data_IF_090711300657
#
_entry.id   IF_090711300657
#
_cell.length_a   1.000
_cell.length_b   1.000
_cell.length_c   1.000
_cell.angle_alpha   90.00
_cell.angle_beta   90.00
_cell.angle_gamma   90.00
#
_symmetry.space_group_name_H-M   'P 1'
#
loop_
_entity.id
_entity.type
_entity.pdbx_description
1 polymer ?
#
# COMPACT_ATOMS: atom_id res chain seq x y z
N UNK A 1 31.68 2.80 -14.88
CA UNK A 1 30.92 1.77 -16.54
C UNK A 1 29.67 1.64 -16.25
N UNK A 2 28.46 2.85 -16.50
CA UNK A 2 27.15 2.15 -16.43
C UNK A 2 26.98 1.33 -17.86
N UNK A 3 26.47 -0.23 -17.25
CA UNK A 3 25.85 -1.04 -18.10
C UNK A 3 24.89 -0.56 -18.44
N UNK A 4 24.16 -0.39 -19.63
CA UNK A 4 23.05 0.56 -20.33
C UNK A 4 22.36 -0.48 -20.82
N UNK A 5 21.35 -1.65 -20.14
CA UNK A 5 20.68 -2.46 -20.61
C UNK A 5 19.41 -1.34 -20.64
N UNK A 6 19.57 -0.61 -22.17
CA UNK A 6 18.91 0.48 -21.99
C UNK A 6 17.31 0.89 -22.24
N UNK A 7 16.54 -0.01 -21.65
CA UNK A 7 15.29 -0.39 -20.89
C UNK A 7 14.88 -0.63 -19.92
N UNK A 8 15.38 -1.13 -18.96
CA UNK A 8 14.60 -1.65 -17.72
C UNK A 8 15.50 -1.19 -16.55
N UNK A 9 15.21 -1.24 -15.39
CA UNK A 9 15.65 -1.08 -14.15
C UNK A 9 16.53 -2.01 -13.30
N UNK A 10 17.05 -1.58 -12.47
CA UNK A 10 17.81 -2.77 -12.10
C UNK A 10 16.98 -2.99 -10.19
N UNK A 11 16.54 -4.19 -10.21
CA UNK A 11 15.81 -4.38 -8.81
C UNK A 11 14.22 -4.63 -9.64
N UNK A 12 13.80 -5.47 -8.45
CA UNK A 12 12.63 -6.04 -9.26
C UNK A 12 11.52 -5.18 -8.92
N UNK A 13 11.58 -4.30 -7.81
CA UNK A 13 10.07 -3.55 -7.37
C UNK A 13 10.86 -2.03 -7.91
N UNK A 14 12.00 -1.52 -8.85
CA UNK A 14 11.90 -0.39 -9.63
C UNK A 14 11.86 -0.21 -10.85
N UNK A 15 10.75 0.62 -10.72
CA UNK A 15 10.94 1.51 -11.80
C UNK A 15 11.03 2.62 -12.18
N UNK A 16 10.87 3.33 -13.74
CA UNK A 16 10.32 4.47 -14.08
C UNK A 16 9.06 5.32 -14.16
N UNK A 17 9.46 6.88 -13.53
CA UNK A 17 7.76 7.33 -13.72
C UNK A 17 7.54 7.57 -15.00
N UNK A 18 6.35 7.62 -15.82
CA UNK A 18 6.09 8.38 -17.17
C UNK A 18 5.70 10.05 -16.48
N UNK A 19 7.18 10.83 -17.28
CA UNK A 19 6.83 12.83 -16.60
C UNK A 19 6.07 13.12 -17.69
N UNK A 20 6.08 12.77 -19.27
CA UNK A 20 5.12 13.09 -20.33
C UNK A 20 4.89 12.18 -20.90
N UNK A 21 3.53 11.81 -21.32
CA UNK A 21 3.10 11.09 -22.71
C UNK A 21 2.61 12.30 -23.68
N UNK A 22 2.83 12.20 -24.62
CA UNK A 22 2.74 12.89 -25.72
C UNK A 22 1.94 11.97 -26.68
N UNK A 23 1.24 11.42 -26.62
CA UNK A 23 0.44 10.16 -27.55
C UNK A 23 1.10 8.72 -27.53
N UNK A 24 2.23 8.81 -28.68
CA UNK A 24 3.54 7.47 -29.00
C UNK A 24 4.46 7.62 -28.05
N UNK A 25 4.91 8.84 -27.92
CA UNK A 25 6.50 9.48 -27.31
C UNK A 25 5.96 9.40 -25.70
N UNK A 26 6.16 8.69 -24.49
CA UNK A 26 6.58 8.51 -23.49
C UNK A 26 7.90 9.02 -22.98
N UNK A 27 8.04 9.82 -22.39
CA UNK A 27 9.56 10.46 -21.39
C UNK A 27 9.36 9.99 -19.73
N UNK A 28 10.43 9.11 -19.42
CA UNK A 28 10.79 8.58 -18.59
C UNK A 28 11.82 9.41 -17.81
N UNK A 29 11.11 9.00 -16.18
CA UNK A 29 12.17 10.22 -15.18
C UNK A 29 13.05 8.91 -14.93
N UNK A 30 14.11 9.00 -13.99
CA UNK A 30 14.90 7.88 -13.53
C UNK A 30 14.54 6.92 -12.85
N UNK A 31 15.31 5.79 -12.62
CA UNK A 31 14.94 4.93 -11.79
C UNK A 31 14.54 5.09 -10.36
N UNK A 32 13.60 4.54 -9.94
CA UNK A 32 13.19 4.25 -8.21
C UNK A 32 12.12 3.72 -8.14
N UNK A 33 11.69 4.30 -6.78
CA UNK A 33 9.87 3.09 -6.42
C UNK A 33 8.86 3.99 -7.44
N UNK A 34 7.87 3.36 -7.28
CA UNK A 34 6.98 4.02 -8.17
C UNK A 34 6.26 4.70 -7.42
N UNK A 35 5.52 5.77 -7.47
CA UNK A 35 4.19 6.22 -6.38
C UNK A 35 3.29 5.84 -6.19
N UNK A 36 2.47 6.01 -5.18
CA UNK A 36 1.11 5.95 -4.94
C UNK A 36 0.22 5.31 -5.66
N UNK A 37 -0.37 4.23 -5.88
CA UNK A 37 -1.41 4.05 -6.38
C UNK A 37 -0.95 3.16 -8.09
N UNK A 38 0.60 3.45 -7.87
CA UNK A 38 1.33 2.58 -8.95
C UNK A 38 2.23 1.47 -9.26
N UNK A 39 1.96 0.08 -9.94
CA UNK A 39 3.44 -0.55 -9.73
C UNK A 39 4.43 -0.55 -11.45
N UNK A 40 4.94 -1.36 -11.01
CA UNK A 40 6.05 -1.66 -12.22
C UNK A 40 5.65 -2.78 -12.82
N UNK A 41 5.83 -2.75 -14.18
CA UNK A 41 5.85 -3.57 -15.45
C UNK A 41 6.76 -4.19 -15.55
N UNK A 42 6.62 -5.65 -16.49
CA UNK A 42 7.75 -6.84 -16.95
C UNK A 42 9.15 -5.23 -17.49
N UNK A 43 8.24 -3.99 -17.63
CA UNK A 43 9.65 -3.52 -19.02
C UNK A 43 9.99 -2.32 -17.54
N UNK A 44 10.02 -2.68 -16.52
CA UNK A 44 10.23 -1.23 -15.22
C UNK A 44 9.95 -0.32 -15.32
N UNK A 45 8.33 0.15 -15.96
CA UNK A 45 7.57 1.26 -16.11
C UNK A 45 6.70 0.92 -15.37
N UNK A 46 6.52 2.59 -14.23
CA UNK A 46 5.77 2.48 -13.38
C UNK A 46 4.37 2.74 -13.76
N UNK A 47 3.42 1.67 -13.71
CA UNK A 47 1.81 2.09 -14.31
C UNK A 47 0.36 2.18 -12.99
N UNK A 48 -0.11 2.86 -13.20
CA UNK A 48 -1.54 2.29 -12.64
C UNK A 48 -2.19 1.35 -12.18
N UNK A 49 -2.75 1.12 -10.90
CA UNK A 49 -3.21 -0.34 -11.28
C UNK A 49 -4.65 0.16 -11.33
N UNK A 50 -5.50 -0.57 -12.19
CA UNK A 50 -7.04 -0.24 -11.74
C UNK A 50 -7.81 -1.60 -11.62
N UNK A 51 -6.76 -2.59 -11.11
CA UNK A 51 -7.65 -4.28 -10.93
C UNK A 51 -8.43 -3.46 -9.05
N UNK A 52 -9.19 -4.60 -9.43
CA UNK A 52 -9.91 -4.92 -7.92
C UNK A 52 -9.83 -5.85 -7.18
N UNK A 53 -10.22 -5.47 -5.53
CA UNK A 53 -9.69 -6.54 -4.62
C UNK A 53 -10.46 -7.87 -4.80
N UNK A 54 -9.67 -8.85 -4.87
CA UNK A 54 -10.41 -10.07 -4.65
C UNK A 54 -10.73 -10.90 -3.72
N UNK A 55 -11.62 -11.34 -3.04
CA UNK A 55 -12.53 -11.88 -1.84
C UNK A 55 -11.63 -12.12 -0.59
N UNK A 56 -10.13 -12.67 -1.02
CA UNK A 56 -9.41 -13.09 0.52
C UNK A 56 -8.36 -11.28 0.40
N UNK A 57 -8.24 -10.34 -0.64
CA UNK A 57 -7.88 -8.62 -0.14
C UNK A 57 -8.79 -8.32 0.61
N UNK A 58 -10.21 -8.57 0.76
CA UNK A 58 -11.34 -7.96 1.51
C UNK A 58 -11.42 -8.35 2.80
N UNK A 59 -10.63 -9.86 3.31
CA UNK A 59 -11.06 -10.54 4.29
C UNK A 59 -9.75 -10.29 5.04
N UNK A 60 -8.65 -9.94 4.24
CA UNK A 60 -7.36 -9.51 4.97
C UNK A 60 -7.30 -7.88 5.27
N UNK A 61 -8.42 -6.78 4.53
CA UNK A 61 -8.50 -5.45 4.87
C UNK A 61 -8.83 -5.39 6.13
N UNK A 62 -10.51 -6.18 6.00
CA UNK A 62 -11.11 -6.49 6.82
C UNK A 62 -10.66 -6.97 8.42
N UNK A 63 -9.41 -7.87 7.98
CA UNK A 63 -9.20 -8.29 9.55
C UNK A 63 -8.07 -7.24 9.76
N UNK A 64 -7.26 -6.14 8.85
CA UNK A 64 -6.06 -5.41 9.36
C UNK A 64 -7.18 -3.84 10.02
N UNK A 65 -8.44 -3.93 9.20
CA UNK A 65 -9.14 -2.47 10.30
C UNK A 65 -10.19 -3.42 11.47
N UNK A 66 -10.19 -4.53 11.56
CA UNK A 66 -10.95 -5.11 13.06
C UNK A 66 -9.71 -5.03 13.97
N UNK A 67 -8.30 -5.05 13.82
CA UNK A 67 -7.36 -5.24 14.95
C UNK A 67 -7.36 -4.01 15.74
N UNK A 68 -7.48 -3.03 14.87
CA UNK A 68 -7.63 -1.74 16.53
C UNK A 68 -8.44 -1.98 17.24
N UNK A 69 -9.18 -2.10 16.74
CA UNK A 69 -10.80 -2.22 17.26
C UNK A 69 -10.84 -3.63 18.24
N UNK A 70 -10.41 -4.53 18.19
CA UNK A 70 -10.36 -5.94 19.25
C UNK A 70 -9.04 -5.40 19.84
N UNK A 71 -7.92 -4.92 19.59
CA UNK A 71 -7.22 -4.24 20.65
C UNK A 71 -7.75 -3.13 21.48
N UNK A 72 -8.29 -1.72 20.79
CA UNK A 72 -9.01 -1.17 21.66
C UNK A 72 -9.73 -1.58 22.87
N UNK A 73 -11.02 -2.90 22.90
CA UNK A 73 -11.52 -3.82 23.69
C UNK A 73 -11.05 -4.63 24.74
N UNK A 74 -9.91 -4.65 24.31
CA UNK A 74 -8.77 -5.84 25.20
C UNK A 74 -8.76 -4.93 26.20
N UNK A 75 -8.00 -3.24 25.69
CA UNK A 75 -7.31 -2.62 26.96
C UNK A 75 -8.64 -1.91 27.66
N UNK A 76 -9.71 -1.75 27.19
CA UNK A 76 -10.69 -1.05 27.58
C UNK A 76 -11.23 -2.32 29.03
N UNK A 77 -10.98 -3.46 28.67
CA UNK A 77 -11.48 -4.17 29.21
C UNK A 77 -10.71 -4.60 30.28
N UNK A 78 -9.48 -4.93 30.00
CA UNK A 78 -8.48 -4.86 30.90
C UNK A 78 -8.05 -3.82 32.10
N UNK A 79 -8.38 -3.12 32.13
CA UNK A 79 -8.40 -1.38 32.63
C UNK A 79 -9.71 -0.53 33.00
N UNK A 80 -10.54 -1.05 32.80
CA UNK A 80 -11.87 -0.16 33.19
C UNK A 80 -12.21 -0.73 34.57
N UNK A 81 -11.71 -1.71 35.21
CA UNK A 81 -12.03 -2.78 36.64
C UNK A 81 -13.35 -2.47 36.62
N UNK A 82 -14.26 -2.49 38.24
CA UNK A 82 -15.47 -3.16 38.13
C UNK A 82 -16.51 -2.31 37.83
N UNK A 83 -16.63 -1.01 37.41
CA UNK A 83 -17.33 0.23 36.88
C UNK A 83 -17.68 0.13 35.28
N UNK A 84 -18.86 -1.34 35.36
CA UNK A 84 -19.50 -1.31 33.93
C UNK A 84 -20.37 -0.46 33.31
N UNK A 85 -20.43 0.09 33.97
CA UNK A 85 -21.24 1.58 32.90
C UNK A 85 -20.29 2.27 32.18
N UNK A 86 -19.11 3.16 32.97
CA UNK A 86 -18.24 3.54 31.89
C UNK A 86 -17.36 2.45 31.08
N UNK A 87 -17.18 1.35 31.12
CA UNK A 87 -16.95 1.01 30.16
C UNK A 87 -17.79 0.54 28.86
N UNK A 88 -18.87 0.36 28.71
CA UNK A 88 -19.71 0.12 27.69
C UNK A 88 -19.61 1.39 26.85
N UNK A 89 -19.58 2.61 27.88
CA UNK A 89 -19.74 3.50 26.72
C UNK A 89 -18.29 3.64 26.00
N UNK A 90 -17.17 4.00 26.57
CA UNK A 90 -15.60 3.72 26.64
C UNK A 90 -15.79 2.56 25.18
N UNK A 91 -16.24 1.25 24.50
CA UNK A 91 -16.64 0.37 24.04
C UNK A 91 -17.31 0.97 22.51
N UNK A 92 -18.29 1.66 23.03
CA UNK A 92 -18.97 2.24 22.19
C UNK A 92 -18.25 3.48 20.83
N UNK A 93 -18.06 4.45 22.32
CA UNK A 93 -16.97 5.41 21.56
C UNK A 93 -15.56 4.73 20.70
N UNK A 94 -14.79 3.34 20.94
CA UNK A 94 -14.00 3.38 20.10
C UNK A 94 -14.40 2.47 19.12
N UNK A 95 -15.57 1.83 18.87
CA UNK A 95 -16.15 1.67 17.92
C UNK A 95 -16.90 2.33 16.41
N UNK A 96 -16.80 3.83 17.23
CA UNK A 96 -17.52 4.91 16.28
C UNK A 96 -15.99 4.99 15.84
N UNK A 97 -14.93 5.67 16.53
CA UNK A 97 -13.84 5.83 16.31
C UNK A 97 -13.06 5.11 15.25
N UNK A 98 -13.14 4.22 15.14
CA UNK A 98 -12.50 2.85 14.51
C UNK A 98 -13.49 2.93 13.22
N UNK A 99 -14.48 2.90 13.21
CA UNK A 99 -15.29 2.65 12.37
C UNK A 99 -15.74 4.43 11.00
N UNK A 100 -15.53 5.04 11.76
CA UNK A 100 -15.43 6.77 11.04
C UNK A 100 -13.87 6.70 10.63
N UNK A 101 -12.59 6.37 11.26
CA UNK A 101 -11.37 6.37 10.81
C UNK A 101 -10.90 5.44 9.70
N UNK A 102 -11.55 4.61 9.38
CA UNK A 102 -11.46 3.61 8.51
C UNK A 102 -12.42 3.86 6.82
N UNK A 103 -13.86 4.44 7.08
CA UNK A 103 -14.58 5.46 6.60
C UNK A 103 -13.94 6.61 5.73
N UNK A 104 -12.99 7.06 6.78
CA UNK A 104 -12.38 8.52 6.27
C UNK A 104 -11.31 8.07 5.24
N UNK A 105 -10.30 6.83 5.85
CA UNK A 105 -9.28 6.61 5.26
C UNK A 105 -9.24 5.94 3.37
N UNK A 106 -10.86 5.04 3.77
CA UNK A 106 -11.45 4.76 2.34
C UNK A 106 -12.07 5.73 1.36
N UNK A 107 -11.94 6.73 2.22
CA UNK A 107 -12.68 8.14 1.52
C UNK A 107 -11.66 9.18 0.60
N UNK A 108 -10.39 9.14 1.22
CA UNK A 108 -9.02 9.98 0.90
C UNK A 108 -8.44 9.34 0.63
N UNK A 109 -8.45 7.89 -0.20
CA UNK A 109 -7.08 7.20 -0.62
C UNK A 109 -7.64 7.23 -2.21
N UNK A 110 -7.03 7.08 -3.21
CA UNK A 110 -7.46 6.79 -4.50
C UNK A 110 -7.72 6.16 -5.05
N UNK A 111 -9.03 6.25 -5.44
CA UNK A 111 -10.13 7.50 -6.33
C UNK A 111 -10.61 7.67 -4.80
N UNK A 112 -10.36 9.42 -4.67
CA UNK A 112 -10.84 10.10 -3.75
C UNK A 112 -12.49 10.25 -3.85
N UNK A 113 -13.21 9.80 -2.70
CA UNK A 113 -14.67 10.37 -2.36
C UNK A 113 -15.44 9.27 -2.99
N UNK A 114 -14.77 7.89 -3.71
CA UNK A 114 -15.39 6.64 -3.97
C UNK A 114 -15.14 5.63 -2.33
N UNK A 115 -15.92 4.91 -2.09
CA UNK A 115 -15.60 3.44 -1.41
C UNK A 115 -15.28 2.27 -2.40
N UNK A 116 -14.08 2.81 -3.09
CA UNK A 116 -13.48 1.67 -3.83
C UNK A 116 -12.34 2.14 -3.75
N UNK A 117 -11.41 1.00 -3.36
CA UNK A 117 -10.19 0.26 -3.29
C UNK A 117 -9.70 0.04 -4.68
N UNK A 118 -8.60 1.05 -5.29
CA UNK A 118 -7.77 -0.19 -6.30
C UNK A 118 -6.76 -0.63 -6.25
N UNK A 119 -6.61 -2.45 -6.58
CA UNK A 119 -5.47 -3.35 -6.12
C UNK A 119 -4.94 -3.33 -7.45
N UNK A 120 -3.28 -3.73 -7.12
CA UNK A 120 -2.36 -4.03 -8.31
C UNK A 120 -2.86 -5.68 -8.37
N UNK A 121 -3.29 -6.16 -7.06
CA UNK A 121 -2.93 -7.87 -6.87
C UNK A 121 -1.94 -8.32 -6.60
N UNK A 122 -1.95 -9.46 -6.20
CA UNK A 122 -0.41 -10.55 -5.71
C UNK A 122 -0.37 -11.17 -7.21
N UNK A 123 1.18 -10.92 -7.26
CA UNK A 123 1.60 -11.91 -8.45
C UNK A 123 2.86 -13.17 -7.78
N UNK A 124 3.54 -12.44 -6.71
CA UNK A 124 4.64 -12.62 -5.86
C UNK A 124 4.26 -12.84 -4.67
N UNK A 125 5.06 -14.19 -3.75
CA UNK A 125 5.00 -13.62 -2.43
C UNK A 125 5.68 -12.56 -2.08
N UNK A 126 6.93 -11.97 -2.78
CA UNK A 126 8.04 -11.34 -2.48
C UNK A 126 7.04 -9.90 -2.40
N UNK A 127 5.76 -9.69 -2.98
CA UNK A 127 5.12 -8.06 -3.29
C UNK A 127 4.95 -8.03 -2.29
N UNK A 128 4.43 -8.49 -1.21
CA UNK A 128 4.10 -8.12 0.38
C UNK A 128 5.65 -7.43 1.03
N UNK A 129 6.74 -8.14 0.60
CA UNK A 129 8.04 -7.42 1.44
C UNK A 129 9.00 -6.81 0.29
N UNK A 130 8.65 -6.35 -0.51
CA UNK A 130 9.08 -5.17 -1.41
C UNK A 130 10.51 -4.50 -0.80
N UNK A 131 10.84 -4.06 0.52
CA UNK A 131 11.42 -3.46 1.03
C UNK A 131 12.56 -4.21 1.28
N UNK A 132 12.46 -5.58 1.25
CA UNK A 132 13.73 -7.02 1.30
C UNK A 132 14.38 -7.39 -0.01
N UNK A 133 13.49 -5.96 -1.29
CA UNK A 133 14.30 -6.34 -2.92
C UNK A 133 14.40 -5.89 -3.45
N UNK A 134 15.39 -4.56 -2.32
CA UNK A 134 15.70 -3.55 -3.04
C UNK A 134 17.09 -3.70 -3.15
N UNK A 135 17.63 -3.15 -4.66
CA UNK A 135 19.08 -3.69 -5.24
C UNK A 135 20.25 -3.15 -4.74
N UNK A 136 21.39 -3.17 -4.89
CA UNK A 136 23.01 -2.23 -4.67
C UNK A 136 23.40 -2.96 -5.67
N UNK A 137 23.14 -1.77 -6.91
CA UNK A 137 24.23 -2.11 -7.92
C UNK A 137 25.55 -2.00 -7.78
N UNK A 138 26.20 -0.77 -7.26
CA UNK A 138 27.63 -0.91 -7.02
C UNK A 138 27.81 -1.72 -5.60
N UNK A 139 27.05 -2.56 -4.88
CA UNK A 139 27.17 -2.82 -3.52
C UNK A 139 27.83 -2.19 -2.27
N UNK A 140 27.58 -0.73 -2.62
CA UNK A 140 28.25 0.51 -1.80
C UNK A 140 26.52 1.10 -1.78
N UNK A 141 25.78 1.37 -2.54
CA UNK A 141 24.67 2.14 -2.58
C UNK A 141 23.92 1.51 -3.05
N UNK A 142 22.73 1.55 -1.81
CA UNK A 142 21.17 0.74 -1.98
C UNK A 142 20.38 1.90 -2.66
N UNK A 143 19.76 1.63 -3.52
CA UNK A 143 18.61 2.23 -4.30
C UNK A 143 17.23 1.81 -3.54
N UNK A 144 16.34 2.66 -3.19
CA UNK A 144 15.30 2.23 -1.96
C UNK A 144 13.97 2.06 -3.27
N UNK A 145 13.77 0.80 -3.58
CA UNK A 145 12.59 0.90 -4.54
C UNK A 145 11.35 0.09 -3.72
N UNK A 146 10.72 0.84 -2.37
CA UNK A 146 10.01 0.26 -1.59
C UNK A 146 8.83 0.49 -2.12
N UNK A 147 7.82 -0.16 -2.05
CA UNK A 147 6.33 -0.07 -2.50
C UNK A 147 5.38 -0.97 -2.12
N UNK A 148 4.21 -0.26 -1.70
CA UNK A 148 2.93 -0.74 -1.60
C UNK A 148 2.13 -1.55 -2.90
N UNK A 149 3.22 -2.81 -3.01
CA UNK A 149 2.98 -3.36 -4.27
C UNK A 149 1.45 -4.32 -4.54
N UNK A 150 0.91 -4.46 -3.83
CA UNK A 150 -0.41 -5.26 -3.38
C UNK A 150 -1.53 -4.27 -3.06
N UNK A 151 -1.68 -3.45 -2.08
CA UNK A 151 -2.75 -2.60 -2.19
C UNK A 151 -1.67 -1.00 -2.08
N UNK A 152 -1.96 -0.03 -3.05
CA UNK A 152 -1.50 0.70 -2.99
C UNK A 152 -1.80 2.31 -2.28
N UNK A 153 -2.43 1.92 -0.68
CA UNK A 153 -3.13 2.47 -0.31
C UNK A 153 -2.69 4.28 0.06
#
# INVERSE_FOLDING_TARGET
MAVDTGKTCIGLYCGKTVLFSNGSNETFGECGGCPRGQRTDSYSICRQCMGTPVLYDWLYLGFMGLLPLILHWFFIEWYSGKKSSSAFFQHITALLECTVAALITLLVNDPVGYLHIRSCGVEKLSDWYTMLYNPSPDYVNTVHCTQEAVYPL
#
